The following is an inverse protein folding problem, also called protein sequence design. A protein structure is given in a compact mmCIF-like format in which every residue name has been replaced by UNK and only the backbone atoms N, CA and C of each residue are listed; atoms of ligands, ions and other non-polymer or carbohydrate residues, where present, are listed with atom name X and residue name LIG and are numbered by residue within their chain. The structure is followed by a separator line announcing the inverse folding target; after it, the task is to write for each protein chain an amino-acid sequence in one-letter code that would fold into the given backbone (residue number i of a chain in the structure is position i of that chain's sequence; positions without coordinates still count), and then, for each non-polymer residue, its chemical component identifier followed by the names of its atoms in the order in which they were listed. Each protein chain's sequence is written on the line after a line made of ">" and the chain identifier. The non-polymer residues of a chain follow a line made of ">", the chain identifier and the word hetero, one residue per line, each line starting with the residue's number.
data_IF_197528762407
#
_entry.id   IF_197528762407
#
_cell.length_a   1.000
_cell.length_b   1.000
_cell.length_c   1.000
_cell.angle_alpha   90.00
_cell.angle_beta   90.00
_cell.angle_gamma   90.00
#
_symmetry.space_group_name_H-M   'P 1'
#
loop_
_entity.id
_entity.type
_entity.pdbx_description
1 polymer ?
#
# COMPACT_ATOMS: atom_id res chain seq x y z
N UNK A 1 3.01 -49.45 -112.99
CA UNK A 1 2.34 -47.97 -112.88
C UNK A 1 1.15 -48.15 -111.71
N UNK A 2 1.55 -46.98 -110.81
CA UNK A 2 0.40 -46.72 -110.32
C UNK A 2 -0.45 -45.42 -110.76
N UNK A 3 -1.59 -45.65 -111.30
CA UNK A 3 -2.28 -44.82 -111.63
C UNK A 3 -3.09 -43.48 -111.25
N UNK A 4 -2.58 -42.36 -111.10
CA UNK A 4 -2.71 -40.99 -110.06
C UNK A 4 -4.57 -40.94 -111.12
N UNK A 5 -5.15 -41.32 -110.02
CA UNK A 5 -6.27 -40.12 -109.98
C UNK A 5 -6.37 -38.91 -110.25
N UNK A 6 -6.83 -38.03 -111.34
CA UNK A 6 -6.43 -36.82 -111.87
C UNK A 6 -7.31 -35.77 -110.29
N UNK A 7 -7.06 -35.20 -109.63
CA UNK A 7 -7.48 -34.28 -108.65
C UNK A 7 -8.44 -33.89 -109.36
N UNK A 8 -9.16 -34.03 -109.78
CA UNK A 8 -10.77 -33.26 -110.48
C UNK A 8 -11.62 -34.84 -109.85
N UNK A 9 -11.19 -36.03 -109.74
CA UNK A 9 -11.88 -37.15 -109.17
C UNK A 9 -11.25 -37.31 -107.71
N UNK A 10 -10.75 -36.70 -107.21
CA UNK A 10 -10.35 -36.48 -105.66
C UNK A 10 -11.81 -35.82 -105.26
N UNK A 11 -11.54 -34.29 -106.52
CA UNK A 11 -12.59 -32.94 -105.63
C UNK A 11 -14.08 -33.82 -105.78
N UNK A 12 -14.45 -34.51 -106.88
CA UNK A 12 -15.58 -35.18 -107.19
C UNK A 12 -16.03 -36.21 -106.21
N UNK A 13 -15.32 -36.85 -105.58
CA UNK A 13 -15.25 -37.81 -104.12
C UNK A 13 -15.91 -36.66 -102.75
N UNK A 14 -14.93 -35.38 -103.02
CA UNK A 14 -14.97 -35.03 -101.25
C UNK A 14 -16.47 -34.02 -101.51
N UNK A 15 -16.34 -33.38 -102.79
CA UNK A 15 -17.96 -32.24 -102.97
C UNK A 15 -19.16 -33.38 -103.20
N UNK A 16 -19.09 -34.71 -102.89
CA UNK A 16 -20.34 -35.89 -102.70
C UNK A 16 -20.13 -36.31 -101.28
N UNK A 17 -19.16 -36.64 -100.53
CA UNK A 17 -19.00 -37.00 -98.99
C UNK A 17 -19.69 -35.59 -98.32
N UNK A 18 -19.29 -34.65 -98.63
CA UNK A 18 -19.95 -32.90 -97.83
C UNK A 18 -21.37 -32.82 -98.46
N UNK A 19 -21.91 -33.44 -99.51
CA UNK A 19 -23.34 -33.29 -100.09
C UNK A 19 -24.09 -34.57 -99.23
N UNK A 20 -23.60 -35.71 -99.33
CA UNK A 20 -23.74 -36.70 -98.18
C UNK A 20 -24.19 -36.13 -96.40
N UNK A 21 -23.00 -35.50 -96.16
CA UNK A 21 -22.81 -35.03 -94.78
C UNK A 21 -24.15 -34.02 -94.58
N UNK A 22 -24.37 -32.75 -95.54
CA UNK A 22 -25.44 -31.63 -95.68
C UNK A 22 -27.01 -32.85 -95.25
N UNK A 23 -26.88 -33.51 -96.79
CA UNK A 23 -28.35 -34.03 -96.42
C UNK A 23 -28.26 -35.06 -95.51
N UNK A 24 -27.41 -35.39 -94.54
CA UNK A 24 -27.78 -36.43 -93.32
C UNK A 24 -28.00 -35.74 -92.23
N UNK A 25 -27.53 -34.09 -91.72
CA UNK A 25 -27.45 -33.64 -91.19
C UNK A 25 -28.73 -32.73 -91.34
N UNK A 26 -29.24 -32.77 -92.31
CA UNK A 26 -30.70 -31.90 -92.69
C UNK A 26 -31.76 -33.28 -91.97
N UNK A 27 -31.85 -34.48 -92.57
CA UNK A 27 -32.85 -35.09 -92.40
C UNK A 27 -32.66 -35.35 -90.67
N UNK A 28 -31.59 -35.57 -90.35
CA UNK A 28 -31.53 -35.89 -88.84
C UNK A 28 -31.88 -34.79 -88.01
N UNK A 29 -32.00 -33.05 -88.44
CA UNK A 29 -32.14 -32.50 -87.98
C UNK A 29 -33.77 -31.83 -88.06
N UNK A 30 -34.89 -32.37 -89.13
CA UNK A 30 -35.73 -32.75 -89.63
C UNK A 30 -36.49 -33.57 -88.32
N UNK A 31 -36.20 -35.18 -88.52
CA UNK A 31 -36.31 -36.30 -87.21
C UNK A 31 -36.06 -36.14 -86.28
N UNK A 32 -35.25 -35.33 -85.68
CA UNK A 32 -35.40 -34.75 -84.10
C UNK A 32 -36.68 -33.59 -83.93
N UNK A 33 -36.90 -32.82 -84.54
CA UNK A 33 -37.92 -31.84 -84.89
C UNK A 33 -38.98 -32.29 -84.58
N UNK A 34 -39.62 -33.18 -85.72
CA UNK A 34 -40.51 -33.80 -85.64
C UNK A 34 -40.77 -34.66 -84.68
N UNK A 35 -39.64 -35.79 -83.76
CA UNK A 35 -40.36 -36.37 -83.24
C UNK A 35 -40.23 -35.26 -81.28
N UNK A 36 -39.23 -34.52 -81.39
CA UNK A 36 -39.90 -33.44 -80.35
C UNK A 36 -41.40 -32.87 -80.16
N UNK A 37 -41.87 -32.73 -81.43
CA UNK A 37 -43.26 -32.39 -81.84
C UNK A 37 -43.90 -33.44 -80.88
N UNK A 38 -44.20 -34.70 -81.55
CA UNK A 38 -44.62 -36.08 -81.38
C UNK A 38 -44.66 -36.20 -79.79
N UNK A 39 -43.45 -36.06 -79.40
CA UNK A 39 -43.26 -36.29 -77.04
C UNK A 39 -44.19 -34.98 -76.74
N UNK A 40 -44.53 -33.95 -77.40
CA UNK A 40 -45.23 -33.03 -76.81
C UNK A 40 -46.61 -32.88 -76.74
N UNK A 41 -47.16 -33.84 -77.72
CA UNK A 41 -48.46 -33.85 -77.95
C UNK A 41 -49.14 -35.07 -77.29
N UNK A 42 -48.32 -35.48 -76.35
CA UNK A 42 -48.35 -36.97 -75.21
C UNK A 42 -49.14 -38.24 -75.94
N UNK A 43 -48.79 -38.35 -77.35
CA UNK A 43 -49.52 -39.35 -78.19
C UNK A 43 -48.23 -40.64 -78.18
N UNK A 44 -47.76 -41.50 -77.18
CA UNK A 44 -46.49 -42.03 -76.80
C UNK A 44 -46.59 -42.98 -78.04
N UNK A 45 -47.51 -43.74 -78.53
CA UNK A 45 -47.83 -44.82 -79.34
C UNK A 45 -47.21 -44.59 -80.73
N UNK A 46 -47.80 -42.70 -81.56
CA UNK A 46 -47.55 -42.41 -82.62
C UNK A 46 -45.34 -42.27 -82.65
N UNK A 47 -45.33 -41.59 -81.25
CA UNK A 47 -43.47 -41.69 -81.23
C UNK A 47 -42.75 -43.08 -81.30
N UNK A 48 -43.73 -44.19 -81.32
CA UNK A 48 -43.03 -45.47 -82.01
C UNK A 48 -42.73 -46.09 -83.47
N UNK A 49 -44.13 -45.44 -83.67
CA UNK A 49 -44.53 -45.71 -84.72
C UNK A 49 -43.74 -45.04 -86.19
N UNK A 50 -43.57 -43.74 -85.97
CA UNK A 50 -42.29 -42.42 -86.37
C UNK A 50 -40.77 -42.81 -86.05
N UNK A 51 -40.33 -44.03 -85.25
CA UNK A 51 -39.16 -44.41 -84.48
C UNK A 51 -38.83 -45.86 -85.82
N UNK A 52 -39.91 -46.60 -85.47
CA UNK A 52 -39.88 -47.83 -87.04
C UNK A 52 -39.38 -47.29 -88.36
N UNK A 53 -40.48 -46.37 -88.89
CA UNK A 53 -40.63 -46.00 -90.29
C UNK A 53 -39.53 -45.12 -90.42
N UNK A 54 -39.05 -44.31 -89.58
CA UNK A 54 -37.76 -43.62 -89.98
C UNK A 54 -36.15 -44.90 -89.74
N UNK A 55 -36.43 -46.02 -89.58
CA UNK A 55 -35.52 -47.14 -90.07
C UNK A 55 -35.62 -47.15 -91.42
N UNK A 56 -37.04 -47.45 -91.83
CA UNK A 56 -37.07 -47.67 -93.45
C UNK A 56 -37.29 -46.38 -94.59
N UNK A 57 -36.98 -45.27 -93.89
CA UNK A 57 -36.93 -44.17 -94.53
C UNK A 57 -35.31 -43.95 -94.50
N UNK A 58 -34.06 -44.44 -93.97
CA UNK A 58 -32.64 -44.40 -94.02
C UNK A 58 -32.22 -45.67 -94.34
N UNK A 59 -33.21 -46.56 -94.91
CA UNK A 59 -32.61 -47.73 -95.18
C UNK A 59 -32.07 -48.05 -97.09
N UNK A 60 -33.27 -47.31 -97.67
CA UNK A 60 -32.78 -47.42 -99.41
C UNK A 60 -32.27 -46.32 -99.87
N UNK A 61 -31.01 -46.45 -100.38
CA UNK A 61 -29.67 -45.83 -100.85
C UNK A 61 -28.56 -46.36 -100.75
N UNK A 62 -27.99 -47.32 -100.52
CA UNK A 62 -26.45 -47.57 -100.70
C UNK A 62 -26.99 -49.00 -102.02
N UNK A 63 -26.07 -48.51 -103.10
CA UNK A 63 -26.08 -49.62 -104.50
C UNK A 63 -24.82 -50.52 -103.74
N UNK A 64 -25.73 -52.27 -104.72
CA UNK A 64 -25.33 -53.44 -104.79
C UNK A 64 -23.77 -53.13 -105.16
N UNK A 65 -23.16 -53.81 -104.49
CA UNK A 65 -21.22 -54.14 -104.76
C UNK A 65 -21.60 -55.13 -105.79
N UNK A 66 -22.50 -55.79 -105.78
CA UNK A 66 -21.89 -57.17 -106.89
C UNK A 66 -21.99 -57.03 -108.60
N UNK A 67 -21.79 -56.32 -108.91
CA UNK A 67 -22.12 -55.85 -110.39
C UNK A 67 -20.75 -55.49 -110.76
N UNK A 68 -19.64 -55.70 -110.72
CA UNK A 68 -18.28 -55.53 -111.43
C UNK A 68 -17.68 -56.85 -110.79
N UNK A 69 -18.08 -58.39 -112.01
CA UNK A 69 -16.89 -57.97 -112.85
C UNK A 69 -17.28 -59.01 -113.84
N UNK A 70 -16.78 -59.04 -115.16
CA UNK A 70 -17.17 -60.24 -116.42
C UNK A 70 -15.72 -60.51 -116.57
N UNK A 71 -15.36 -61.73 -116.20
CA UNK A 71 -14.34 -62.58 -116.89
C UNK A 71 -13.07 -61.47 -117.06
N UNK A 72 -12.00 -61.75 -116.40
CA UNK A 72 -10.64 -61.84 -117.22
C UNK A 72 -9.44 -62.57 -116.05
N UNK A 73 -8.83 -63.26 -116.94
CA UNK A 73 -7.91 -64.54 -116.00
C UNK A 73 -6.19 -63.59 -115.16
N UNK A 74 -5.71 -64.76 -114.68
CA UNK A 74 -4.36 -64.67 -114.39
C UNK A 74 -3.92 -63.14 -113.39
N UNK A 75 -3.73 -63.65 -112.19
CA UNK A 75 -2.82 -63.11 -111.22
C UNK A 75 -2.82 -63.56 -110.11
N UNK A 76 -3.66 -64.65 -109.51
CA UNK A 76 -3.41 -65.41 -108.20
C UNK A 76 -2.00 -65.74 -107.59
N UNK A 77 -0.84 -65.14 -107.68
CA UNK A 77 0.33 -65.52 -107.31
C UNK A 77 0.59 -64.64 -105.89
N UNK A 78 0.16 -63.01 -106.05
CA UNK A 78 0.47 -62.11 -105.32
C UNK A 78 -0.08 -61.95 -103.94
N UNK A 79 -1.47 -62.08 -103.73
CA UNK A 79 -2.03 -61.77 -103.18
C UNK A 79 -2.65 -62.21 -101.83
N UNK A 80 -1.93 -63.34 -101.75
CA UNK A 80 -2.31 -64.50 -100.75
C UNK A 80 -1.51 -63.80 -99.61
N UNK A 81 -0.10 -63.53 -99.79
CA UNK A 81 0.46 -63.51 -98.70
C UNK A 81 0.29 -61.61 -97.91
N UNK A 82 -0.37 -61.04 -98.77
CA UNK A 82 -0.79 -59.40 -98.23
C UNK A 82 -2.14 -59.91 -97.43
N UNK A 83 -3.04 -60.67 -97.86
CA UNK A 83 -4.05 -61.16 -96.89
C UNK A 83 -3.77 -61.80 -96.17
N UNK A 84 -2.55 -62.66 -95.84
CA UNK A 84 -2.31 -63.26 -94.81
C UNK A 84 -2.04 -62.11 -93.68
N UNK A 85 -1.33 -61.46 -94.41
CA UNK A 85 -0.87 -59.91 -93.69
C UNK A 85 -1.74 -59.31 -93.37
N UNK A 86 -2.40 -58.55 -93.75
CA UNK A 86 -4.13 -58.00 -93.28
C UNK A 86 -5.05 -58.70 -92.07
N UNK A 87 -5.03 -60.40 -91.89
CA UNK A 87 -5.63 -60.73 -91.24
C UNK A 87 -4.67 -60.77 -89.91
N UNK A 88 -3.46 -61.15 -89.97
CA UNK A 88 -2.61 -60.26 -88.24
C UNK A 88 -2.63 -59.50 -87.73
N UNK A 89 -2.88 -58.37 -88.91
CA UNK A 89 -3.06 -57.01 -88.17
C UNK A 89 -4.40 -56.70 -87.90
N UNK A 90 -5.68 -57.43 -88.41
CA UNK A 90 -6.84 -57.58 -87.96
C UNK A 90 -7.29 -57.96 -86.67
N UNK A 91 -6.17 -59.35 -86.37
CA UNK A 91 -6.45 -59.91 -85.20
C UNK A 91 -5.61 -59.38 -84.47
N UNK A 92 -4.75 -58.25 -84.48
CA UNK A 92 -3.72 -57.64 -83.41
C UNK A 92 -5.06 -56.47 -82.86
N UNK A 93 -5.74 -55.66 -84.03
CA UNK A 93 -6.62 -54.73 -83.76
C UNK A 93 -7.78 -55.11 -83.04
N UNK A 94 -8.45 -56.10 -83.50
CA UNK A 94 -9.03 -56.84 -82.55
C UNK A 94 -8.52 -57.45 -80.93
N UNK A 95 -7.32 -57.51 -80.50
CA UNK A 95 -6.86 -57.91 -79.47
C UNK A 95 -6.81 -56.57 -78.76
N UNK A 96 -6.28 -55.42 -79.64
CA UNK A 96 -6.31 -54.53 -78.94
C UNK A 96 -7.45 -53.35 -78.22
N UNK A 97 -8.29 -54.01 -79.27
CA UNK A 97 -9.98 -53.41 -78.89
C UNK A 97 -10.58 -53.90 -77.93
N UNK A 98 -10.33 -55.32 -77.54
CA UNK A 98 -10.38 -55.87 -76.65
C UNK A 98 -9.73 -55.46 -75.34
N UNK A 99 -8.53 -55.23 -75.12
CA UNK A 99 -7.89 -54.46 -74.18
C UNK A 99 -8.01 -53.27 -73.68
N UNK A 100 -8.36 -52.53 -74.90
CA UNK A 100 -8.90 -50.93 -74.59
C UNK A 100 -10.13 -51.04 -73.99
N UNK A 101 -11.16 -52.25 -74.51
CA UNK A 101 -12.25 -52.17 -73.56
C UNK A 101 -12.82 -53.03 -72.31
N UNK A 102 -11.85 -53.30 -71.84
CA UNK A 102 -11.13 -53.80 -70.42
C UNK A 102 -10.83 -52.91 -69.54
N UNK A 103 -9.80 -52.31 -70.24
CA UNK A 103 -9.62 -51.21 -69.57
C UNK A 103 -10.33 -49.78 -69.17
N UNK A 104 -11.44 -49.83 -70.08
CA UNK A 104 -12.18 -48.44 -70.41
C UNK A 104 -13.35 -49.55 -68.83
N UNK A 105 -13.81 -50.28 -68.90
CA UNK A 105 -14.95 -51.00 -68.00
C UNK A 105 -14.08 -50.79 -66.92
N UNK A 106 -13.07 -51.17 -66.68
CA UNK A 106 -12.03 -50.92 -65.21
C UNK A 106 -11.73 -49.42 -65.22
N UNK A 107 -11.79 -48.04 -65.87
CA UNK A 107 -11.73 -47.12 -65.54
C UNK A 107 -12.99 -46.61 -65.13
N UNK A 108 -14.26 -46.79 -65.97
CA UNK A 108 -15.67 -46.45 -65.55
C UNK A 108 -15.99 -47.31 -64.25
N UNK A 109 -15.64 -48.25 -63.62
CA UNK A 109 -15.49 -48.91 -62.47
C UNK A 109 -15.24 -48.45 -60.92
N UNK A 110 -13.74 -47.93 -61.40
CA UNK A 110 -12.79 -47.13 -60.47
C UNK A 110 -13.65 -45.40 -60.38
N UNK A 111 -13.55 -44.97 -61.30
CA UNK A 111 -14.46 -43.20 -61.73
C UNK A 111 -16.14 -43.30 -61.01
N UNK A 112 -16.49 -44.25 -61.06
CA UNK A 112 -18.02 -44.89 -60.25
C UNK A 112 -17.56 -44.82 -58.58
N UNK A 113 -16.11 -45.43 -58.17
CA UNK A 113 -16.14 -45.99 -56.74
C UNK A 113 -15.71 -44.52 -56.65
N UNK A 114 -14.53 -43.46 -57.06
CA UNK A 114 -14.04 -42.02 -56.50
C UNK A 114 -15.26 -41.65 -56.15
N UNK A 115 -16.65 -41.27 -57.32
CA UNK A 115 -17.55 -40.75 -57.28
C UNK A 115 -17.65 -40.46 -55.73
N UNK A 116 -18.45 -41.95 -55.56
CA UNK A 116 -18.94 -42.37 -54.22
C UNK A 116 -18.64 -42.08 -52.87
N UNK A 117 -17.02 -42.02 -52.77
CA UNK A 117 -15.84 -41.63 -51.90
C UNK A 117 -15.99 -40.30 -51.86
N UNK A 118 -15.79 -39.11 -52.64
CA UNK A 118 -16.31 -37.91 -52.44
C UNK A 118 -17.77 -37.64 -52.20
N UNK A 119 -18.91 -38.23 -53.01
CA UNK A 119 -20.17 -37.93 -52.39
C UNK A 119 -20.24 -38.46 -50.65
N UNK A 120 -19.87 -39.57 -50.46
CA UNK A 120 -19.63 -39.16 -48.83
C UNK A 120 -18.66 -38.64 -47.93
N UNK A 121 -17.53 -38.12 -48.74
CA UNK A 121 -16.80 -37.14 -47.82
C UNK A 121 -17.49 -35.90 -47.54
N UNK A 122 -18.29 -35.29 -48.77
CA UNK A 122 -18.98 -34.23 -48.98
C UNK A 122 -20.45 -33.87 -48.12
N UNK A 123 -20.96 -35.05 -48.08
CA UNK A 123 -22.27 -35.10 -47.13
C UNK A 123 -21.69 -35.18 -45.35
N UNK A 124 -20.65 -35.85 -45.13
CA UNK A 124 -19.73 -36.03 -43.89
C UNK A 124 -19.28 -34.55 -43.45
N UNK A 125 -18.18 -34.12 -44.30
CA UNK A 125 -18.18 -32.01 -44.14
C UNK A 125 -18.71 -31.07 -44.10
N UNK A 126 -20.24 -31.34 -44.76
CA UNK A 126 -21.38 -30.84 -44.64
C UNK A 126 -22.08 -30.93 -43.31
N UNK A 127 -22.20 -32.45 -42.26
CA UNK A 127 -22.88 -32.67 -41.31
C UNK A 127 -22.03 -32.04 -40.19
N UNK A 128 -20.85 -32.07 -40.35
CA UNK A 128 -19.42 -32.08 -39.53
C UNK A 128 -19.59 -30.21 -39.51
N UNK A 129 -19.71 -29.32 -40.37
CA UNK A 129 -19.95 -28.06 -40.63
C UNK A 129 -21.56 -27.45 -39.61
N UNK A 130 -22.02 -28.10 -40.18
CA UNK A 130 -23.51 -27.77 -39.77
C UNK A 130 -23.50 -27.92 -37.77
N UNK A 131 -23.03 -28.65 -37.12
CA UNK A 131 -22.72 -29.31 -35.88
C UNK A 131 -21.75 -27.99 -35.07
N UNK A 132 -20.49 -27.82 -36.20
CA UNK A 132 -19.71 -26.95 -35.51
C UNK A 132 -20.88 -25.49 -35.42
N UNK A 133 -21.16 -24.74 -36.60
CA UNK A 133 -21.93 -23.92 -36.79
C UNK A 133 -22.83 -23.47 -35.70
N UNK A 134 -23.43 -24.44 -35.24
CA UNK A 134 -24.82 -25.00 -34.15
C UNK A 134 -24.52 -24.92 -32.55
N UNK A 135 -22.86 -24.95 -32.79
CA UNK A 135 -21.97 -25.55 -31.43
C UNK A 135 -21.64 -23.97 -31.34
N UNK A 136 -21.00 -23.38 -31.96
CA UNK A 136 -20.63 -21.93 -31.92
C UNK A 136 -22.02 -21.33 -32.10
N UNK A 137 -22.58 -21.32 -32.44
CA UNK A 137 -24.12 -20.27 -31.97
C UNK A 137 -24.29 -20.64 -30.51
N UNK A 138 -24.38 -22.15 -30.10
CA UNK A 138 -24.96 -22.28 -29.06
C UNK A 138 -23.86 -21.29 -27.47
N UNK A 139 -22.74 -21.68 -27.68
CA UNK A 139 -21.65 -20.97 -27.34
C UNK A 139 -21.65 -19.43 -27.34
N UNK A 140 -21.81 -18.55 -28.29
CA UNK A 140 -22.30 -17.71 -28.31
C UNK A 140 -23.13 -17.13 -27.67
N UNK A 141 -24.56 -17.75 -27.75
CA UNK A 141 -25.83 -17.57 -26.38
C UNK A 141 -25.75 -17.76 -25.27
N UNK A 142 -24.71 -18.70 -25.05
CA UNK A 142 -24.21 -18.61 -23.42
C UNK A 142 -23.70 -17.20 -22.87
N UNK A 143 -22.34 -17.54 -23.84
CA UNK A 143 -21.56 -16.20 -23.26
C UNK A 143 -22.14 -14.55 -23.61
N UNK A 144 -22.86 -14.52 -24.63
CA UNK A 144 -24.08 -13.45 -24.09
C UNK A 144 -24.82 -13.32 -22.95
N UNK A 145 -25.28 -14.73 -22.47
CA UNK A 145 -26.10 -14.12 -21.35
C UNK A 145 -25.59 -14.37 -19.67
N UNK A 146 -23.67 -15.06 -19.87
CA UNK A 146 -22.71 -14.72 -19.08
C UNK A 146 -22.79 -13.10 -19.25
N UNK A 147 -22.01 -12.52 -19.51
CA UNK A 147 -21.67 -11.14 -20.07
C UNK A 147 -22.74 -10.18 -19.48
N UNK A 148 -24.33 -10.72 -20.02
CA UNK A 148 -25.86 -9.37 -19.62
C UNK A 148 -25.65 -9.62 -17.55
N UNK A 149 -25.34 -11.13 -17.32
CA UNK A 149 -25.55 -11.34 -15.67
C UNK A 149 -24.31 -10.60 -15.18
N UNK A 150 -22.70 -10.52 -15.55
CA UNK A 150 -21.79 -10.26 -14.68
C UNK A 150 -21.68 -8.50 -14.35
N UNK A 151 -22.09 -7.99 -16.03
CA UNK A 151 -22.84 -6.65 -16.28
C UNK A 151 -23.58 -5.97 -15.35
N UNK A 152 -24.59 -6.81 -14.88
CA UNK A 152 -26.12 -6.47 -13.60
C UNK A 152 -25.18 -6.61 -12.55
N UNK A 153 -24.85 -7.66 -11.91
CA UNK A 153 -23.89 -7.99 -11.10
C UNK A 153 -23.15 -6.90 -10.84
N UNK A 154 -21.71 -6.28 -11.78
CA UNK A 154 -21.28 -5.23 -11.69
C UNK A 154 -22.00 -4.07 -11.57
N UNK A 155 -23.10 -3.59 -12.12
CA UNK A 155 -23.90 -2.00 -11.93
C UNK A 155 -24.26 -2.25 -10.45
N UNK A 156 -24.90 -3.37 -9.84
CA UNK A 156 -26.24 -3.92 -8.67
C UNK A 156 -24.38 -3.34 -7.28
N UNK A 157 -23.41 -4.40 -7.52
CA UNK A 157 -22.51 -3.82 -6.47
C UNK A 157 -21.49 -2.81 -6.94
N UNK A 158 -21.28 -1.64 -7.66
CA UNK A 158 -21.61 -0.41 -7.80
C UNK A 158 -21.89 0.59 -7.14
N UNK A 159 -23.53 -0.21 -7.83
CA UNK A 159 -24.78 0.89 -6.86
C UNK A 159 -24.76 1.08 -5.27
N UNK A 160 -24.24 -0.01 -4.74
CA UNK A 160 -24.27 -0.44 -3.53
C UNK A 160 -23.15 0.20 -2.75
N UNK A 161 -22.04 0.17 -3.29
CA UNK A 161 -21.04 0.70 -2.77
C UNK A 161 -20.56 2.42 -2.58
N UNK A 162 -21.14 2.87 -4.16
CA UNK A 162 -21.68 4.71 -4.26
C UNK A 162 -22.79 4.93 -2.92
N UNK A 163 -23.75 4.24 -2.29
CA UNK A 163 -24.64 4.37 -1.16
C UNK A 163 -23.90 4.29 -0.10
N UNK A 164 -23.40 3.22 0.30
CA UNK A 164 -22.26 2.94 1.46
C UNK A 164 -21.13 3.78 2.16
N UNK A 165 -20.56 4.36 0.74
CA UNK A 165 -19.50 5.27 0.78
C UNK A 165 -20.61 7.15 1.00
N UNK A 166 -21.94 7.28 0.47
CA UNK A 166 -22.44 8.32 0.86
C UNK A 166 -22.87 8.35 2.53
N UNK A 167 -23.05 7.21 2.95
CA UNK A 167 -23.46 6.72 4.08
C UNK A 167 -22.51 7.12 5.12
N UNK A 168 -21.44 6.38 4.80
CA UNK A 168 -20.20 7.10 5.92
C UNK A 168 -19.89 7.93 5.91
N UNK A 169 -19.54 8.80 4.80
CA UNK A 169 -19.09 9.87 4.25
C UNK A 169 -20.38 11.25 5.34
N UNK A 170 -21.57 10.52 5.64
CA UNK A 170 -21.99 11.32 6.29
C UNK A 170 -22.47 11.52 7.75
N UNK A 171 -22.15 9.91 8.01
CA UNK A 171 -21.74 9.81 9.20
C UNK A 171 -20.88 10.55 9.93
N UNK A 172 -19.24 10.32 9.04
CA UNK A 172 -17.97 10.94 9.96
C UNK A 172 -18.34 12.79 9.65
N UNK A 173 -19.12 13.22 9.07
CA UNK A 173 -19.43 14.76 8.75
C UNK A 173 -20.52 14.84 10.55
N UNK A 174 -21.39 13.90 10.59
CA UNK A 174 -22.10 14.25 11.74
C UNK A 174 -20.99 14.23 13.27
N UNK A 175 -20.38 13.16 12.98
CA UNK A 175 -19.93 12.97 14.26
C UNK A 175 -18.53 14.18 14.33
N UNK A 176 -17.70 14.35 13.29
CA UNK A 176 -16.83 15.41 13.44
C UNK A 176 -17.80 16.95 13.72
N UNK A 177 -19.13 16.94 13.34
CA UNK A 177 -19.62 18.40 13.77
C UNK A 177 -20.13 18.44 15.69
N UNK A 178 -20.28 16.94 16.11
CA UNK A 178 -20.27 16.48 17.50
C UNK A 178 -19.12 17.11 18.10
N UNK A 179 -18.21 16.52 17.59
CA UNK A 179 -17.06 16.48 18.44
C UNK A 179 -16.17 18.02 18.11
N UNK A 180 -16.28 18.61 16.83
CA UNK A 180 -16.23 20.30 17.09
C UNK A 180 -16.66 21.15 18.59
N UNK A 181 -18.24 20.66 18.55
CA UNK A 181 -19.26 21.52 19.23
C UNK A 181 -18.86 20.70 20.65
N UNK A 182 -18.04 19.65 21.33
CA UNK A 182 -17.85 19.45 22.52
C UNK A 182 -16.28 20.24 23.05
N UNK A 183 -15.80 19.83 22.15
CA UNK A 183 -14.19 20.85 22.47
C UNK A 183 -14.45 21.90 22.67
N UNK A 184 -15.27 22.69 21.88
CA UNK A 184 -15.84 24.11 21.80
C UNK A 184 -16.51 24.31 23.51
N UNK A 185 -17.21 23.43 24.16
CA UNK A 185 -17.96 23.32 25.54
C UNK A 185 -17.06 23.13 26.60
N UNK A 186 -16.04 22.17 26.20
CA UNK A 186 -14.98 21.77 27.28
C UNK A 186 -13.65 22.47 27.04
N UNK A 187 -13.33 23.42 26.36
CA UNK A 187 -12.10 24.71 26.48
C UNK A 187 -13.06 26.09 27.02
N UNK A 188 -14.64 26.30 27.05
CA UNK A 188 -14.96 27.13 27.56
C UNK A 188 -15.14 26.81 29.11
N UNK A 189 -15.71 25.59 29.48
CA UNK A 189 -15.35 24.84 30.62
C UNK A 189 -14.26 25.13 31.23
N UNK A 190 -13.23 24.83 30.60
CA UNK A 190 -11.78 24.67 31.00
C UNK A 190 -11.14 26.54 31.36
N UNK A 191 -11.54 27.20 30.31
CA UNK A 191 -11.27 28.86 30.53
C UNK A 191 -12.25 29.34 31.66
N UNK A 192 -13.62 28.72 32.35
CA UNK A 192 -14.26 29.42 33.19
C UNK A 192 -13.70 28.96 34.29
N UNK A 193 -13.21 27.35 34.81
CA UNK A 193 -12.48 27.06 35.92
C UNK A 193 -11.09 27.75 36.27
N UNK A 194 -10.30 28.04 35.33
CA UNK A 194 -9.17 28.78 34.96
C UNK A 194 -9.47 30.13 35.90
N UNK A 195 -10.83 30.47 35.26
CA UNK A 195 -11.30 32.07 35.86
C UNK A 195 -11.12 31.75 37.34
N UNK A 196 -12.12 31.16 38.03
CA UNK A 196 -12.16 30.84 39.40
C UNK A 196 -11.28 30.85 40.12
N UNK A 197 -10.13 29.22 39.59
CA UNK A 197 -8.79 29.30 40.02
C UNK A 197 -7.80 30.56 40.56
N UNK A 198 -7.85 31.39 39.28
CA UNK A 198 -7.33 32.44 39.04
C UNK A 198 -7.64 33.73 40.42
N UNK A 199 -9.27 33.72 40.91
CA UNK A 199 -9.59 34.23 41.83
C UNK A 199 -9.57 33.98 42.65
N UNK A 200 -9.78 32.93 43.44
CA UNK A 200 -9.31 31.94 44.40
C UNK A 200 -7.96 32.04 45.22
N UNK A 201 -7.16 31.79 44.42
CA UNK A 201 -5.69 32.18 44.54
C UNK A 201 -4.89 33.46 44.91
N UNK A 202 -5.77 34.65 44.27
CA UNK A 202 -5.63 36.50 44.62
C UNK A 202 -6.30 36.30 46.37
N UNK A 203 -7.70 35.84 46.60
CA UNK A 203 -8.15 36.06 47.55
C UNK A 203 -7.31 35.26 48.86
N UNK A 204 -6.95 33.95 48.77
CA UNK A 204 -5.91 33.16 49.57
C UNK A 204 -4.54 34.20 49.73
N UNK A 205 -3.94 34.40 48.58
CA UNK A 205 -2.83 34.98 49.16
C UNK A 205 -2.97 36.34 49.75
N UNK A 206 -3.96 37.17 49.58
CA UNK A 206 -5.01 38.64 50.23
C UNK A 206 -4.96 38.11 51.51
N UNK A 207 -5.66 37.05 52.32
CA UNK A 207 -5.80 36.63 53.20
C UNK A 207 -4.71 36.30 54.10
N UNK A 208 -3.48 35.90 53.46
CA UNK A 208 -2.19 34.73 53.55
C UNK A 208 -1.35 36.42 54.27
N UNK A 209 -1.77 37.18 53.30
CA UNK A 209 -1.14 38.33 53.42
C UNK A 209 -1.67 39.45 54.76
N UNK A 210 -2.39 39.52 54.93
CA UNK A 210 -3.41 40.44 55.85
C UNK A 210 -2.89 39.59 57.53
N UNK A 211 -2.89 38.07 57.33
CA UNK A 211 -2.67 36.98 58.73
C UNK A 211 -1.08 37.58 59.17
N UNK A 212 -0.20 37.75 57.72
CA UNK A 212 1.11 37.97 58.26
C UNK A 212 1.57 39.04 59.01
N UNK A 213 0.36 40.82 58.13
CA UNK A 213 0.51 41.56 58.79
C UNK A 213 0.07 42.05 60.07
N UNK A 214 -0.49 41.18 60.63
CA UNK A 214 -1.55 41.13 61.67
C UNK A 214 -0.66 40.52 62.61
N UNK A 215 0.11 39.38 62.56
CA UNK A 215 0.95 38.42 63.41
C UNK A 215 2.48 39.17 63.56
N UNK A 216 2.66 39.91 62.52
CA UNK A 216 4.06 40.93 62.71
C UNK A 216 3.70 42.42 63.36
N UNK A 217 2.56 42.38 63.81
CA UNK A 217 1.99 43.75 64.14
C UNK A 217 1.82 43.24 66.25
N UNK A 218 1.34 41.59 66.17
CA UNK A 218 1.19 41.55 67.69
C UNK A 218 2.91 41.10 67.71
N UNK A 219 3.60 40.89 67.13
CA UNK A 219 5.21 40.66 67.64
C UNK A 219 5.93 41.76 67.38
N UNK A 220 5.48 42.70 66.91
CA UNK A 220 6.65 43.80 67.31
C UNK A 220 5.61 44.81 68.87
N UNK A 221 4.49 44.54 69.11
CA UNK A 221 3.68 44.91 70.53
C UNK A 221 4.22 44.22 71.40
N UNK A 222 4.14 42.80 71.05
CA UNK A 222 4.90 41.77 72.00
C UNK A 222 6.31 42.30 72.39
N UNK A 223 7.16 42.32 71.50
CA UNK A 223 8.58 42.62 71.66
C UNK A 223 9.06 44.83 72.49
N UNK A 224 8.09 45.33 72.13
CA UNK A 224 8.21 46.51 72.71
C UNK A 224 7.56 46.93 74.17
N UNK A 225 6.92 45.69 74.39
CA UNK A 225 6.38 45.41 75.99
C UNK A 225 7.55 44.78 76.85
N UNK A 226 8.13 43.69 76.29
CA UNK A 226 9.37 43.17 76.59
C UNK A 226 10.46 43.88 77.01
N UNK A 227 10.80 44.71 75.57
CA UNK A 227 11.90 46.00 75.68
C UNK A 227 11.33 47.16 76.98
N UNK A 228 10.08 47.53 77.36
CA UNK A 228 9.42 48.48 78.17
C UNK A 228 10.03 47.45 79.89
N UNK A 229 9.26 46.65 80.06
CA UNK A 229 9.88 45.44 81.36
C UNK A 229 10.89 45.77 81.31
N UNK A 230 11.78 44.92 79.88
CA UNK A 230 13.20 45.13 80.83
C UNK A 230 13.74 46.28 80.87
N UNK A 231 13.75 47.41 80.49
CA UNK A 231 14.33 48.89 80.77
C UNK A 231 13.71 49.09 82.38
N UNK A 232 12.49 48.69 82.84
CA UNK A 232 12.07 48.49 84.31
C UNK A 232 13.01 48.19 85.35
N UNK A 233 12.59 46.82 84.83
CA UNK A 233 13.94 45.65 85.50
C UNK A 233 15.15 46.12 85.50
N UNK A 234 15.99 46.64 84.52
CA UNK A 234 16.87 47.45 84.68
C UNK A 234 17.56 48.27 85.74
N UNK A 235 15.95 48.82 85.53
CA UNK A 235 15.83 50.75 86.48
C UNK A 235 16.22 49.78 87.89
N UNK A 236 15.63 48.86 88.16
CA UNK A 236 14.88 48.99 89.50
C UNK A 236 16.29 47.72 89.89
N UNK A 237 17.05 47.34 89.41
CA UNK A 237 18.57 46.59 89.58
C UNK A 237 19.29 47.42 89.81
N UNK A 238 19.23 48.93 89.04
CA UNK A 238 20.39 49.86 89.44
C UNK A 238 20.14 50.37 90.87
N UNK A 239 18.46 50.55 91.44
CA UNK A 239 18.41 51.05 92.66
C UNK A 239 18.63 50.07 93.30
N UNK A 240 18.76 48.98 93.41
CA UNK A 240 19.04 48.00 94.51
C UNK A 240 20.56 47.94 94.61
N UNK A 241 21.57 48.35 93.45
CA UNK A 241 22.55 48.01 93.40
C UNK A 241 23.44 49.78 94.11
N UNK A 242 22.74 50.60 94.41
CA UNK A 242 22.84 51.42 94.61
C UNK A 242 22.76 51.40 95.95
N UNK A 243 21.52 50.54 96.81
CA UNK A 243 21.37 50.60 97.89
C UNK A 243 22.24 49.45 98.70
N UNK A 244 22.85 48.94 97.94
CA UNK A 244 23.60 47.99 98.50
C UNK A 244 25.05 48.33 98.39
N UNK A 245 25.58 49.55 97.78
CA UNK A 245 26.54 50.48 97.40
C UNK A 245 26.69 51.38 98.79
N UNK A 246 25.33 51.44 99.38
CA UNK A 246 25.29 52.06 100.52
C UNK A 246 25.23 51.65 101.79
N UNK A 247 24.88 50.47 101.78
CA UNK A 247 24.87 49.49 102.95
C UNK A 247 26.38 49.16 102.97
N UNK A 248 26.75 48.76 102.01
CA UNK A 248 28.58 48.44 102.18
C UNK A 248 29.48 49.57 102.39
N UNK A 249 28.94 50.68 101.92
CA UNK A 249 29.80 51.91 102.64
C UNK A 249 29.27 52.02 103.92
N UNK A 250 28.89 52.25 104.76
CA UNK A 250 28.16 51.99 105.86
C UNK A 250 28.45 50.54 106.49
N UNK A 251 28.63 49.80 106.64
CA UNK A 251 29.65 48.41 106.63
C UNK A 251 30.64 48.82 106.81
N UNK A 252 31.74 49.34 105.87
CA UNK A 252 32.71 50.12 105.65
C UNK A 252 33.28 51.22 106.44
N UNK A 253 31.82 51.82 106.54
CA UNK A 253 32.41 53.46 107.45
C UNK A 253 32.33 52.70 109.51
N UNK A 254 31.81 51.43 109.29
CA UNK A 254 31.34 50.68 110.51
C UNK A 254 33.07 50.23 110.82
N UNK A 255 33.27 48.83 109.74
CA UNK A 255 35.09 48.19 109.26
C UNK A 255 36.03 49.80 109.42
N UNK A 256 35.81 50.63 109.21
CA UNK A 256 37.21 51.82 108.96
C UNK A 256 37.59 51.96 110.05
N UNK A 257 37.30 51.08 111.55
CA UNK A 257 37.42 50.76 112.91
C UNK A 257 38.49 49.94 112.76
N UNK A 258 38.88 49.38 111.44
CA UNK A 258 40.09 48.40 111.33
C UNK A 258 40.99 47.81 110.01
N UNK A 259 41.67 48.22 109.68
CA UNK A 259 43.57 48.31 109.23
C UNK A 259 42.68 47.28 107.28
N UNK A 260 43.41 48.43 106.98
CA UNK A 260 45.17 47.77 105.87
C UNK A 260 44.49 46.54 104.65
N UNK A 261 44.27 47.44 103.10
CA UNK A 261 44.88 47.02 101.92
C UNK A 261 45.38 45.49 101.67
N UNK A 262 45.50 45.28 100.08
CA UNK A 262 44.61 45.42 99.08
C UNK A 262 44.99 44.38 97.87
N UNK A 263 44.91 44.35 96.68
CA UNK A 263 44.25 44.44 95.62
C UNK A 263 44.73 42.61 94.88
N UNK A 264 44.06 42.53 93.28
CA UNK A 264 43.46 43.32 92.46
C UNK A 264 41.90 42.45 91.86
N UNK A 265 41.53 42.51 90.60
CA UNK A 265 41.90 42.53 89.16
C UNK A 265 40.81 43.01 88.24
N UNK A 266 40.82 43.18 86.68
CA UNK A 266 39.90 43.23 86.04
C UNK A 266 40.48 42.10 85.15
N UNK A 267 39.56 41.96 83.58
CA UNK A 267 39.03 43.01 82.99
C UNK A 267 37.82 42.50 81.87
N UNK A 268 37.25 43.03 81.28
CA UNK A 268 36.78 43.31 79.83
C UNK A 268 35.18 42.72 79.47
N UNK A 269 35.01 42.48 78.26
CA UNK A 269 34.69 42.89 77.24
C UNK A 269 33.71 42.83 76.33
N UNK A 270 32.78 43.41 74.91
CA UNK A 270 32.62 43.08 73.94
C UNK A 270 31.64 41.54 73.65
N UNK A 271 30.12 41.91 73.37
CA UNK A 271 29.67 42.49 72.00
C UNK A 271 30.07 41.25 70.64
N UNK A 272 28.55 40.68 70.94
CA UNK A 272 28.46 40.67 69.08
C UNK A 272 29.01 40.08 68.01
N UNK A 273 28.12 39.30 67.15
CA UNK A 273 28.55 38.53 65.77
C UNK A 273 29.48 37.99 65.09
N UNK A 274 29.11 36.91 64.75
CA UNK A 274 29.61 36.14 63.68
C UNK A 274 28.53 36.14 62.42
N UNK A 275 28.96 36.64 61.05
CA UNK A 275 28.42 36.07 59.91
C UNK A 275 28.11 35.09 59.80
N UNK A 276 26.84 35.20 58.97
CA UNK A 276 26.08 34.02 58.11
C UNK A 276 27.55 33.08 56.92
N UNK A 277 27.94 31.76 57.61
CA UNK A 277 28.33 31.00 56.17
C UNK A 277 27.68 30.84 54.80
N UNK A 278 27.54 31.28 53.91
CA UNK A 278 27.21 30.38 52.73
C UNK A 278 27.01 28.90 52.56
N UNK A 279 26.39 28.29 53.12
CA UNK A 279 26.34 26.88 52.96
C UNK A 279 26.21 26.26 51.66
N UNK A 280 27.53 26.35 50.86
CA UNK A 280 28.01 25.12 49.66
C UNK A 280 28.53 23.47 50.23
N UNK A 281 27.63 23.09 51.00
CA UNK A 281 28.29 21.45 51.00
C UNK A 281 27.78 20.80 49.96
N UNK A 282 29.37 20.84 49.02
CA UNK A 282 29.72 19.66 48.36
C UNK A 282 29.64 18.44 48.87
N UNK A 283 28.87 17.40 49.15
CA UNK A 283 28.90 15.94 48.44
C UNK A 283 29.31 16.10 47.34
N UNK A 284 30.36 14.36 47.39
CA UNK A 284 30.68 13.61 46.02
C UNK A 284 31.18 12.83 46.48
N UNK A 285 30.98 12.05 45.42
CA UNK A 285 30.65 10.24 45.37
C UNK A 285 31.37 9.97 43.98
N UNK A 286 31.82 8.25 43.90
CA UNK A 286 32.13 8.41 42.42
C UNK A 286 30.98 7.68 41.88
N UNK A 287 30.86 7.71 40.32
CA UNK A 287 29.73 7.32 39.54
C UNK A 287 30.15 5.88 38.81
N UNK A 288 31.65 5.96 39.14
CA UNK A 288 32.15 4.19 39.04
C UNK A 288 31.91 3.13 39.74
N UNK A 289 31.15 2.14 39.55
CA UNK A 289 30.79 0.61 40.25
C UNK A 289 32.42 -0.21 39.86
N UNK A 290 31.77 -1.18 40.86
CA UNK A 290 32.78 -2.49 41.00
C UNK A 290 32.16 -3.38 39.42
N UNK A 291 31.09 -3.16 38.95
CA UNK A 291 30.70 -3.55 37.91
C UNK A 291 30.89 -3.19 36.31
N UNK A 292 31.61 -1.79 36.07
CA UNK A 292 31.86 -1.08 35.12
C UNK A 292 33.01 -1.78 34.30
N UNK A 293 32.67 -1.64 32.83
CA UNK A 293 33.64 -1.97 32.15
C UNK A 293 34.83 -0.97 31.54
N UNK A 294 34.00 0.01 32.02
CA UNK A 294 35.39 1.01 31.36
C UNK A 294 34.92 2.48 32.25
N UNK A 295 35.65 3.75 32.22
CA UNK A 295 35.67 4.93 33.31
C UNK A 295 34.37 5.29 32.62
N UNK A 296 32.75 5.48 33.49
CA UNK A 296 31.93 6.17 33.41
C UNK A 296 31.64 7.27 32.30
N UNK A 297 30.95 7.34 31.35
CA UNK A 297 30.40 8.65 30.50
C UNK A 297 29.75 8.94 31.05
N UNK A 298 29.23 9.79 32.06
CA UNK A 298 27.90 10.57 32.27
C UNK A 298 27.53 11.57 31.81
N UNK A 299 26.24 11.20 30.42
CA UNK A 299 26.01 12.14 29.77
C UNK A 299 24.79 13.29 30.37
N UNK A 300 24.08 12.27 31.37
CA UNK A 300 22.90 13.26 31.86
C UNK A 300 22.90 12.50 33.23
N UNK A 301 22.12 13.30 34.03
CA UNK A 301 21.92 13.43 35.90
C UNK A 301 20.33 13.94 35.75
N UNK A 302 19.55 13.16 36.49
CA UNK A 302 17.97 13.56 37.17
C UNK A 302 18.07 13.75 38.11
N UNK A 303 17.79 14.52 39.62
CA UNK A 303 17.12 14.51 40.55
C UNK A 303 15.53 13.98 40.26
N UNK A 304 15.46 12.41 41.13
CA UNK A 304 14.31 12.31 41.44
C UNK A 304 13.29 12.63 42.54
N UNK A 305 11.93 12.50 42.53
CA UNK A 305 11.54 12.87 43.89
C UNK A 305 11.89 12.31 45.19
N UNK A 306 11.67 12.24 45.99
CA UNK A 306 12.62 11.72 47.73
C UNK A 306 13.74 11.79 47.55
N UNK A 307 14.64 12.18 46.53
CA UNK A 307 16.23 13.09 46.60
C UNK A 307 17.17 11.96 45.45
N UNK A 308 16.30 10.95 45.13
CA UNK A 308 17.27 9.16 44.81
C UNK A 308 17.95 10.17 43.07
N UNK A 309 19.06 10.15 42.87
CA UNK A 309 20.34 10.51 41.81
C UNK A 309 19.90 9.38 40.63
N UNK A 310 19.73 9.36 39.39
CA UNK A 310 19.59 8.61 38.26
C UNK A 310 20.14 9.40 37.30
N UNK A 311 21.18 8.23 36.38
CA UNK A 311 22.22 9.07 35.50
C UNK A 311 22.20 7.94 34.64
N UNK A 312 22.50 8.70 33.49
CA UNK A 312 23.18 7.57 32.15
C UNK A 312 24.62 7.35 31.72
N UNK A 313 25.20 6.28 31.84
CA UNK A 313 26.26 5.88 31.81
C UNK A 313 26.01 5.87 30.01
N UNK A 314 26.86 6.45 29.46
CA UNK A 314 26.65 6.25 27.53
C UNK A 314 27.55 4.87 27.24
N UNK A 315 28.95 5.01 27.97
CA UNK A 315 30.14 4.01 27.81
C UNK A 315 29.86 2.91 28.22
N UNK A 316 29.15 2.46 29.41
CA UNK A 316 28.76 1.89 29.84
C UNK A 316 27.58 0.91 29.31
N UNK A 317 26.68 1.89 28.65
CA UNK A 317 25.25 1.68 28.05
C UNK A 317 24.37 1.06 29.18
N UNK A 318 24.58 2.00 30.31
CA UNK A 318 23.29 1.98 31.16
C UNK A 318 23.17 2.86 31.60
N UNK A 319 21.36 2.54 33.13
CA UNK A 319 21.73 3.52 33.80
C UNK A 319 21.72 3.04 34.79
N UNK A 320 22.10 4.10 35.57
CA UNK A 320 22.31 3.80 37.41
C UNK A 320 21.39 4.85 38.42
N UNK A 321 21.23 4.20 39.44
CA UNK A 321 20.63 4.67 40.35
C UNK A 321 21.18 4.60 41.53
N UNK A 322 20.80 6.30 42.06
CA UNK A 322 22.06 6.68 43.21
C UNK A 322 21.03 6.87 44.58
N UNK A 323 21.29 7.42 45.63
CA UNK A 323 20.84 8.03 47.21
C UNK A 323 21.33 9.26 46.86
N UNK A 324 20.74 9.89 48.18
CA UNK A 324 21.38 11.39 48.54
C UNK A 324 22.63 11.39 49.30
N UNK A 325 23.35 10.42 49.28
CA UNK A 325 24.54 9.90 49.84
C UNK A 325 25.72 9.63 48.72
N UNK A 326 25.53 9.20 47.78
CA UNK A 326 26.13 8.73 46.70
C UNK A 326 26.14 6.96 47.25
N UNK A 327 25.69 6.65 47.68
CA UNK A 327 25.61 5.00 47.97
C UNK A 327 24.64 4.48 46.88
N UNK A 328 25.58 3.68 45.84
CA UNK A 328 24.59 2.98 44.54
C UNK A 328 23.36 1.89 45.12
N UNK A 329 22.06 2.12 44.48
CA UNK A 329 21.15 1.35 44.84
C UNK A 329 21.17 0.06 43.36
N UNK A 330 20.84 0.63 42.21
CA UNK A 330 21.09 -0.25 40.93
C UNK A 330 21.53 0.18 40.05
N UNK A 331 21.79 -0.64 38.65
CA UNK A 331 22.51 -0.58 37.50
C UNK A 331 21.12 -1.41 36.44
N UNK A 332 20.25 -0.78 35.24
CA UNK A 332 19.86 -1.36 34.57
C UNK A 332 20.69 -1.37 32.98
N UNK A 333 21.08 -2.09 32.80
CA UNK A 333 21.47 -2.47 31.67
C UNK A 333 20.59 -1.79 30.59
N UNK A 334 20.77 -1.02 29.35
CA UNK A 334 20.66 -0.74 28.28
C UNK A 334 20.66 -1.42 27.41
N UNK A 335 19.71 -1.46 25.97
CA UNK A 335 20.01 -2.44 24.80
C UNK A 335 21.11 -1.68 23.91
N UNK A 336 21.51 -0.32 24.13
CA UNK A 336 22.20 0.77 23.51
C UNK A 336 22.80 1.79 24.69
N UNK A 337 23.36 2.60 24.11
CA UNK A 337 24.16 3.64 24.92
C UNK A 337 23.06 4.78 25.48
N UNK A 338 23.17 4.84 26.28
CA UNK A 338 22.05 5.95 27.40
C UNK A 338 22.45 7.10 27.45
N UNK A 339 21.49 8.05 26.92
CA UNK A 339 21.70 9.34 26.34
C UNK A 339 20.96 10.53 27.20
N UNK A 340 19.95 11.35 27.03
CA UNK A 340 19.30 12.30 27.70
C UNK A 340 18.14 11.58 28.38
N UNK A 341 17.68 11.94 29.55
CA UNK A 341 16.90 11.08 30.99
C UNK A 341 15.40 12.70 30.47
N UNK A 342 14.38 12.62 31.11
CA UNK A 342 13.46 13.01 31.41
C UNK A 342 12.54 12.58 32.37
N UNK A 343 11.88 12.85 33.54
CA UNK A 343 11.23 12.45 34.29
C UNK A 343 9.87 12.82 34.25
N UNK A 344 8.99 12.11 33.99
CA UNK A 344 7.39 12.21 33.46
C UNK A 344 6.39 12.29 34.43
N UNK A 345 6.44 11.86 35.08
CA UNK A 345 5.60 11.44 36.32
C UNK A 345 6.26 11.39 37.91
N UNK A 346 6.22 12.28 38.51
CA UNK A 346 6.92 12.23 39.91
C UNK A 346 6.02 12.17 41.22
N UNK A 347 5.07 11.15 41.18
CA UNK A 347 4.58 10.61 42.24
C UNK A 347 5.21 10.00 43.23
N UNK A 348 5.10 10.14 44.28
CA UNK A 348 5.71 9.91 45.75
C UNK A 348 6.26 8.70 45.89
N UNK A 349 5.57 7.51 44.94
CA UNK A 349 6.06 5.92 45.35
C UNK A 349 6.60 5.26 43.80
N UNK A 350 6.44 5.83 42.24
CA UNK A 350 6.89 5.86 41.51
C UNK A 350 7.12 6.50 40.69
N UNK A 351 8.38 6.38 39.98
CA UNK A 351 8.75 7.57 39.04
C UNK A 351 8.65 7.10 37.37
N UNK A 352 8.35 7.53 36.67
CA UNK A 352 8.51 7.30 34.87
C UNK A 352 8.75 8.12 34.63
N UNK A 353 10.32 7.18 33.36
CA UNK A 353 11.04 7.97 33.24
C UNK A 353 11.96 7.79 31.38
N UNK A 354 11.74 8.80 30.79
CA UNK A 354 11.83 8.47 29.28
C UNK A 354 13.57 8.37 29.17
N UNK A 355 14.06 7.52 28.68
CA UNK A 355 15.76 7.55 28.68
C UNK A 355 15.81 7.59 27.04
N UNK A 356 16.57 8.37 25.83
CA UNK A 356 17.24 8.06 24.66
C UNK A 356 17.92 7.33 24.38
N UNK A 357 17.73 6.17 23.37
CA UNK A 357 18.95 5.38 23.07
C UNK A 357 19.04 5.93 21.72
N UNK A 358 19.86 6.73 21.17
CA UNK A 358 19.92 7.45 19.72
C UNK A 358 20.38 6.30 18.92
N UNK A 359 21.29 5.73 19.35
CA UNK A 359 22.03 4.10 18.65
C UNK A 359 21.12 2.97 17.93
N UNK A 360 19.92 3.12 18.74
CA UNK A 360 19.17 1.70 18.49
C UNK A 360 17.47 2.87 17.60
N UNK A 361 17.82 3.90 17.32
CA UNK A 361 16.20 4.54 17.50
C UNK A 361 15.64 4.22 18.16
N UNK A 362 15.65 4.29 19.69
CA UNK A 362 14.78 3.90 20.65
C UNK A 362 14.89 5.04 21.96
N UNK A 363 13.63 4.81 22.62
CA UNK A 363 13.36 5.39 23.54
C UNK A 363 12.95 4.62 24.80
N UNK A 364 13.56 4.17 25.96
CA UNK A 364 13.23 3.58 26.69
C UNK A 364 12.47 4.32 27.57
N UNK A 365 10.89 3.57 28.22
CA UNK A 365 10.54 4.32 29.29
C UNK A 365 10.54 3.39 30.70
N UNK A 366 11.21 4.06 31.57
CA UNK A 366 11.58 3.15 32.77
C UNK A 366 10.56 3.24 34.00
N UNK A 367 10.40 3.00 34.70
CA UNK A 367 9.94 2.38 36.05
C UNK A 367 10.84 2.24 36.84
N UNK A 368 11.08 3.50 37.57
CA UNK A 368 11.48 3.37 39.37
C UNK A 368 10.62 3.63 40.46
N UNK A 369 10.91 2.02 41.07
CA UNK A 369 10.24 1.83 41.66
C UNK A 369 10.80 1.55 44.03
N UNK A 370 11.19 2.26 44.69
CA UNK A 370 12.13 2.22 45.52
C UNK A 370 13.38 2.06 45.07
N UNK A 371 14.34 1.40 45.14
CA UNK A 371 16.12 1.19 45.00
C UNK A 371 15.97 0.46 43.47
N UNK A 372 14.99 0.03 42.66
CA UNK A 372 15.31 -0.71 41.45
C UNK A 372 14.48 0.13 40.55
N UNK A 373 14.90 0.06 39.52
CA UNK A 373 14.68 0.27 38.27
C UNK A 373 14.32 -0.76 36.67
N UNK A 374 13.46 -0.74 36.40
CA UNK A 374 12.85 -1.29 35.46
C UNK A 374 12.52 -0.99 33.92
N UNK A 375 12.94 -1.69 32.93
CA UNK A 375 12.48 -1.22 31.54
C UNK A 375 10.78 -1.51 31.71
N UNK A 376 10.04 -0.95 31.40
CA UNK A 376 8.30 -0.47 31.31
C UNK A 376 7.67 -1.13 29.76
N UNK A 377 8.30 -0.12 29.03
CA UNK A 377 8.24 0.12 27.48
C UNK A 377 9.71 0.65 26.82
N UNK A 378 9.88 0.43 24.82
CA UNK A 378 10.55 0.60 24.27
C UNK A 378 9.40 1.01 23.44
N UNK A 379 9.97 2.45 23.05
CA UNK A 379 9.44 3.30 21.63
C UNK A 379 10.27 2.52 21.13
N UNK A 380 10.23 2.29 20.11
CA UNK A 380 11.17 2.17 18.66
C UNK A 380 10.61 3.35 17.32
N UNK A 381 11.41 3.98 17.49
CA UNK A 381 11.58 5.20 16.36
C UNK A 381 12.24 5.42 14.94
N UNK A 382 11.61 6.24 14.12
CA UNK A 382 12.52 6.43 12.80
C UNK A 382 13.66 7.29 12.36
N UNK A 383 13.77 7.81 13.70
CA UNK A 383 14.73 8.79 13.94
C UNK A 383 15.77 8.89 15.27
N UNK A 384 17.13 9.12 15.15
CA UNK A 384 18.27 9.26 15.72
C UNK A 384 17.50 10.58 16.51
N UNK A 385 16.80 10.26 18.54
CA UNK A 385 16.88 11.24 19.50
C UNK A 385 17.41 10.99 20.45
N UNK A 386 18.31 12.47 20.65
CA UNK A 386 19.78 13.07 21.11
C UNK A 386 19.65 13.58 22.53
N UNK A 387 18.44 14.16 22.24
CA UNK A 387 17.77 15.46 23.51
C UNK A 387 16.05 14.52 23.87
N UNK A 388 15.71 14.70 24.97
CA UNK A 388 14.36 14.28 25.31
C UNK A 388 13.82 14.97 26.41
N UNK A 389 12.67 16.52 27.11
CA UNK A 389 12.01 16.77 27.83
C UNK A 389 10.91 15.90 28.06
N UNK A 390 9.61 16.38 28.99
CA UNK A 390 8.95 15.51 29.43
C UNK A 390 8.39 17.18 29.20
N UNK A 391 7.08 17.35 28.49
CA UNK A 391 5.74 18.17 28.08
C UNK A 391 5.04 18.31 29.29
N UNK A 392 4.41 16.80 29.38
CA UNK A 392 3.33 16.85 31.22
C UNK A 392 3.64 15.17 30.80
N UNK A 393 3.17 14.29 32.06
CA UNK A 393 3.03 13.09 32.02
C UNK A 393 2.71 12.22 31.10
N UNK A 394 2.00 12.93 29.77
CA UNK A 394 1.92 11.66 28.41
C UNK A 394 2.73 12.30 26.91
N UNK A 395 3.11 13.20 27.69
CA UNK A 395 4.12 13.71 25.99
C UNK A 395 5.38 13.88 26.49
N UNK A 396 6.11 13.67 25.51
CA UNK A 396 7.69 14.27 25.31
C UNK A 396 7.65 14.89 24.21
N UNK A 397 8.86 16.13 24.39
CA UNK A 397 9.09 16.63 23.01
C UNK A 397 10.82 16.01 23.24
N UNK A 398 11.07 15.24 22.20
CA UNK A 398 12.15 14.74 21.48
C UNK A 398 12.84 15.41 20.34
N UNK A 399 14.46 15.68 20.70
CA UNK A 399 15.14 16.30 19.60
C UNK A 399 16.09 15.85 19.15
N UNK A 400 16.40 15.40 17.61
CA UNK A 400 16.72 14.61 16.92
C UNK A 400 17.72 15.91 15.99
N UNK A 401 19.14 14.90 15.21
CA UNK A 401 20.39 15.13 14.56
C UNK A 401 20.30 14.11 13.86
N UNK A 402 20.84 14.24 12.34
CA UNK A 402 21.38 15.36 11.94
C UNK A 402 20.45 16.67 11.49
N UNK A 403 19.08 16.30 11.41
CA UNK A 403 17.85 17.83 10.15
C UNK A 403 17.81 18.32 11.66
N UNK A 404 18.16 18.77 12.22
CA UNK A 404 17.56 19.82 13.82
C UNK A 404 16.28 19.78 13.74
N UNK A 405 15.56 19.11 14.82
CA UNK A 405 14.41 19.63 14.75
C UNK A 405 13.85 18.77 16.46
N UNK A 406 12.41 19.48 16.50
CA UNK A 406 12.14 18.18 17.70
C UNK A 406 10.81 18.17 17.48
N UNK A 407 10.21 16.77 17.50
CA UNK A 407 9.21 16.27 17.37
C UNK A 407 8.51 15.37 18.92
N UNK A 408 7.09 15.94 18.91
CA UNK A 408 6.39 15.98 20.24
C UNK A 408 5.42 14.49 19.98
N UNK A 409 6.24 13.35 21.25
CA UNK A 409 5.31 12.20 20.84
C UNK A 409 4.91 12.29 21.90
N UNK A 410 3.99 11.19 21.98
CA UNK A 410 3.57 10.43 23.05
C UNK A 410 3.90 8.84 23.96
N UNK A 411 3.87 8.51 25.06
CA UNK A 411 4.18 7.29 25.36
C UNK A 411 3.63 5.87 24.59
N UNK A 412 3.13 6.15 23.42
CA UNK A 412 3.03 4.95 22.42
C UNK A 412 4.01 5.14 21.44
N UNK A 413 4.82 6.11 21.32
CA UNK A 413 5.45 6.31 20.37
C UNK A 413 4.64 7.27 19.12
N UNK A 414 3.61 7.52 18.94
CA UNK A 414 3.19 8.35 18.03
C UNK A 414 3.77 9.53 18.31
N UNK A 415 4.24 9.98 16.77
CA UNK A 415 4.35 11.78 16.60
C UNK A 415 3.40 12.57 16.39
N UNK A 416 2.64 13.19 17.50
CA UNK A 416 1.71 14.18 17.66
C UNK A 416 1.96 15.19 16.56
N UNK A 417 3.33 15.96 16.72
CA UNK A 417 3.57 17.13 16.01
C UNK A 417 5.02 17.09 15.85
N UNK A 418 5.56 17.96 14.32
CA UNK A 418 7.22 18.45 14.45
C UNK A 418 7.28 19.61 14.24
N UNK A 419 8.36 19.94 14.91
CA UNK A 419 8.90 21.25 14.93
C UNK A 419 10.36 21.62 14.09
N UNK A 420 9.84 21.97 12.60
CA UNK A 420 11.70 22.38 12.23
C UNK A 420 12.19 23.80 12.66
N UNK A 421 13.19 23.97 12.47
CA UNK A 421 14.55 24.84 12.73
C UNK A 421 14.13 25.99 11.78
N UNK A 422 13.33 26.19 10.84
CA UNK A 422 13.07 27.37 9.97
C UNK A 422 11.82 28.15 11.03
N UNK A 423 11.68 27.64 11.90
CA UNK A 423 10.43 28.12 12.80
C UNK A 423 11.47 29.18 13.94
N UNK A 424 12.22 28.43 14.31
CA UNK A 424 12.69 28.88 15.41
C UNK A 424 13.69 30.61 15.84
N UNK A 425 14.24 30.91 14.49
CA UNK A 425 14.91 31.75 13.90
C UNK A 425 13.91 33.55 14.43
N UNK A 426 13.19 33.28 13.57
CA UNK A 426 12.17 34.85 13.49
C UNK A 426 11.30 35.13 14.56
N UNK A 427 10.60 34.07 15.10
CA UNK A 427 9.13 34.37 16.20
C UNK A 427 9.09 34.19 17.90
N UNK A 428 10.03 33.67 17.92
CA UNK A 428 10.09 33.08 19.79
C UNK A 428 10.74 34.47 20.59
N UNK A 429 11.30 35.18 20.34
CA UNK A 429 12.50 36.46 20.62
C UNK A 429 11.61 38.15 20.53
N UNK A 430 10.99 37.91 19.79
CA UNK A 430 10.52 39.39 19.62
C UNK A 430 9.95 39.89 21.46
N UNK A 431 10.58 40.86 21.50
CA UNK A 431 9.85 41.62 22.90
C UNK A 431 8.48 41.87 22.75
N UNK A 432 7.88 42.15 23.79
CA UNK A 432 6.40 42.81 23.42
C UNK A 432 6.46 44.47 23.16
N UNK A 433 6.15 44.65 22.07
CA UNK A 433 6.49 46.19 21.94
C UNK A 433 5.25 46.92 22.56
N UNK A 434 6.29 48.37 22.96
CA UNK A 434 5.04 49.00 23.72
C UNK A 434 4.01 49.58 22.63
N UNK A 435 3.51 51.06 23.53
CA UNK A 435 2.37 51.48 22.21
C UNK A 435 3.00 52.49 21.43
N UNK A 436 2.46 52.78 20.30
CA UNK A 436 2.03 53.36 19.12
C UNK A 436 0.90 53.39 18.12
N UNK A 437 -0.42 53.82 18.37
CA UNK A 437 -0.85 55.00 18.15
C UNK A 437 -0.73 56.04 17.09
N UNK A 438 -1.74 55.81 16.58
CA UNK A 438 -2.29 56.77 15.23
C UNK A 438 -1.58 56.29 14.25
N UNK A 439 -1.83 56.75 12.76
CA UNK A 439 -2.40 57.02 12.10
C UNK A 439 -3.34 56.58 10.67
N UNK A 440 -4.70 57.67 10.57
CA UNK A 440 -5.55 57.50 9.55
C UNK A 440 -4.71 56.75 8.37
N UNK A 441 -5.17 56.09 7.12
CA UNK A 441 -6.10 56.10 6.50
C UNK A 441 -7.02 55.14 5.57
#
# INVERSE_FOLDING_TARGET
>A
MAARMSDRSIQRKEDYLDWMHEKFCASSRAYVSAVKAALRSHRREHAAEIFERAIDVLSPDFPDPTSIDGQTQEEKGGNGNELNSLKDRIAQVERQLQEAQNERSTLESELKSVRQEAQTKCSTLESELEFVKQEAQNEKSTLESEFKSVRLEAQNVRSTLESELKSVKQEAQNERSTLESELKSFKQEAQNERSTLESELKSFKQEAQNKSSFLESQLNSALTQVSKENSANIQGLRKLQILIKQRDQAAAAAAATAAVFPPPTAPSASALSRPLKDVRQRNSFDAKIRADHSTPDIWDVQLLPGGRLLLTDWINRCVKLFDTQGQHLHTLECRSNSCRLAVLDSSSIRHTVAVTLPRCFGIDILEVNGDKVKVKRTLQMSREYWAVAAVNNLTLAVGYWPDTGIDLIDLGGQVLRQIFSLIAGDKILSKPNTEQAECNK
#
